data_IF_687212361878
#
_entry.id   IF_687212361878
#
_cell.length_a   1.000
_cell.length_b   1.000
_cell.length_c   1.000
_cell.angle_alpha   90.00
_cell.angle_beta   90.00
_cell.angle_gamma   90.00
#
_symmetry.space_group_name_H-M   'P 1'
#
loop_
_entity.id
_entity.type
_entity.pdbx_description
1 polymer ?
#
# COMPACT_ATOMS: atom_id res chain seq x y z
N UNK A 1 6.21 -18.02 7.46
CA UNK A 1 5.56 -17.28 7.07
C UNK A 1 4.76 -17.70 6.03
N UNK A 2 2.98 -17.16 5.52
CA UNK A 2 2.21 -17.24 4.19
C UNK A 2 2.44 -16.81 3.37
N UNK A 3 2.16 -17.16 2.47
CA UNK A 3 1.70 -16.29 0.65
C UNK A 3 0.60 -15.79 1.42
N UNK A 4 1.01 -14.05 1.08
CA UNK A 4 -0.64 -13.33 0.89
C UNK A 4 -1.64 -13.82 0.08
N UNK A 5 -1.24 -14.37 -0.89
CA UNK A 5 -2.31 -14.39 -1.89
C UNK A 5 -3.05 -16.24 -1.02
N UNK A 6 -2.68 -17.31 -0.46
CA UNK A 6 -3.34 -18.12 0.18
C UNK A 6 -4.39 -17.40 1.69
N UNK A 7 -3.47 -16.39 1.98
CA UNK A 7 -4.30 -15.31 3.21
C UNK A 7 -5.80 -15.31 2.52
N UNK A 8 -5.85 -14.71 1.23
CA UNK A 8 -6.99 -14.11 0.39
C UNK A 8 -7.88 -15.59 0.25
N UNK A 9 -7.06 -16.54 -0.40
CA UNK A 9 -8.11 -17.70 -1.08
C UNK A 9 -8.50 -18.44 0.47
N UNK A 10 -7.77 -18.59 1.28
CA UNK A 10 -8.07 -18.73 2.70
C UNK A 10 -9.81 -17.89 3.43
N UNK A 11 -9.68 -16.78 3.31
CA UNK A 11 -10.63 -15.93 3.73
C UNK A 11 -12.10 -15.45 2.79
N UNK A 12 -11.74 -15.73 1.09
CA UNK A 12 -12.81 -15.34 0.30
C UNK A 12 -14.07 -16.15 0.64
N UNK A 13 -15.18 -15.17 0.56
CA UNK A 13 -16.45 -14.86 0.84
C UNK A 13 -16.67 -15.23 2.41
N UNK A 14 -15.75 -15.47 3.23
CA UNK A 14 -16.08 -15.29 4.65
C UNK A 14 -15.73 -14.60 5.52
N UNK A 15 -14.92 -13.63 5.17
CA UNK A 15 -14.30 -12.59 6.27
C UNK A 15 -13.38 -11.87 5.30
N UNK A 16 -13.20 -10.05 5.50
CA UNK A 16 -12.37 -9.53 4.66
C UNK A 16 -11.21 -9.47 5.22
N UNK A 17 -9.77 -9.05 4.22
CA UNK A 17 -8.88 -9.09 4.73
C UNK A 17 -8.08 -8.19 4.95
N UNK A 18 -7.73 -8.05 6.05
CA UNK A 18 -7.45 -6.65 7.32
C UNK A 18 -5.60 -6.51 6.91
N UNK A 19 -5.00 -5.28 6.58
CA UNK A 19 -4.07 -5.01 6.39
C UNK A 19 -3.35 -3.68 6.88
N UNK A 20 -2.25 -3.32 7.54
CA UNK A 20 -1.63 -2.06 7.52
C UNK A 20 -0.20 -2.08 7.15
N UNK A 21 -0.02 -1.01 6.62
CA UNK A 21 1.11 -0.57 5.95
C UNK A 21 1.84 0.81 7.14
N UNK A 22 3.38 0.15 6.99
CA UNK A 22 4.54 1.21 8.07
C UNK A 22 5.60 1.58 7.00
N UNK A 23 5.82 3.04 7.43
CA UNK A 23 6.87 3.01 6.91
C UNK A 23 8.29 2.81 7.89
N UNK A 24 9.31 2.85 7.66
CA UNK A 24 10.61 3.27 7.51
C UNK A 24 11.22 4.32 8.26
N UNK A 25 11.10 5.02 9.48
CA UNK A 25 11.39 6.14 10.35
C UNK A 25 12.93 6.28 9.96
N UNK A 26 12.89 7.72 10.34
CA UNK A 26 14.33 8.74 9.76
C UNK A 26 15.03 8.76 10.83
N UNK A 27 14.52 8.38 11.84
CA UNK A 27 15.48 8.43 13.22
C UNK A 27 15.17 7.33 14.09
N UNK A 28 16.24 7.25 14.98
CA UNK A 28 15.79 6.14 16.67
C UNK A 28 15.06 6.10 16.96
N UNK A 29 14.83 7.08 17.76
CA UNK A 29 13.57 7.47 18.55
C UNK A 29 12.06 6.79 17.24
N UNK A 30 11.83 7.67 16.44
CA UNK A 30 11.01 7.11 15.29
C UNK A 30 10.48 5.02 15.31
N UNK A 31 12.19 5.20 15.01
CA UNK A 31 11.94 3.22 15.28
C UNK A 31 11.72 2.52 16.54
N UNK A 32 12.10 3.53 17.45
CA UNK A 32 11.37 2.92 18.81
C UNK A 32 10.05 2.58 18.80
N UNK A 33 9.22 3.94 18.80
CA UNK A 33 7.80 4.38 18.28
C UNK A 33 7.33 3.55 17.61
N UNK A 34 8.30 3.29 16.49
CA UNK A 34 7.05 2.13 15.86
C UNK A 34 7.11 0.60 16.02
N UNK A 35 8.47 0.52 16.48
CA UNK A 35 8.39 -1.07 17.32
C UNK A 35 7.71 -1.37 18.36
N UNK A 36 7.73 -0.65 19.71
CA UNK A 36 7.80 -0.83 20.87
C UNK A 36 6.34 -0.26 21.43
N UNK A 37 5.53 0.79 20.27
CA UNK A 37 4.33 1.30 20.30
C UNK A 37 3.39 1.08 18.95
N UNK A 38 3.71 1.54 18.61
CA UNK A 38 2.54 1.49 17.10
C UNK A 38 2.40 0.02 16.71
N UNK A 39 3.29 -1.00 16.43
CA UNK A 39 3.02 -2.34 15.72
C UNK A 39 2.67 -2.76 16.92
N UNK A 40 3.13 -2.98 18.03
CA UNK A 40 2.43 -3.84 19.43
C UNK A 40 0.51 -3.27 19.72
N UNK A 41 0.28 -1.87 19.25
CA UNK A 41 -0.44 -1.53 19.31
C UNK A 41 -1.83 -2.33 17.97
N UNK A 42 -1.28 -2.06 17.06
CA UNK A 42 -2.12 -2.20 16.17
C UNK A 42 -2.35 -3.99 15.69
N UNK A 43 -0.83 -4.84 16.37
CA UNK A 43 -1.72 -6.16 16.41
C UNK A 43 -2.75 -6.61 17.45
N UNK A 44 -3.22 -5.90 18.22
CA UNK A 44 -4.57 -5.87 18.88
C UNK A 44 -5.38 -6.08 18.32
N UNK A 45 -5.80 -6.12 17.01
CA UNK A 45 -6.50 -5.93 15.66
C UNK A 45 -6.52 -7.11 15.19
N UNK A 46 -5.40 -8.06 15.09
CA UNK A 46 -5.03 -9.61 14.94
C UNK A 46 -5.53 -8.94 13.17
N UNK A 47 -4.35 -8.50 12.48
CA UNK A 47 -4.34 -8.04 11.27
C UNK A 47 -3.85 -9.54 10.37
N UNK A 48 -4.31 -10.07 9.52
CA UNK A 48 -4.04 -10.34 8.49
C UNK A 48 -2.59 -10.53 8.06
N UNK A 49 -1.94 -9.24 7.52
CA UNK A 49 -0.53 -9.41 7.44
C UNK A 49 -0.52 -7.88 7.30
N UNK A 50 0.80 -7.07 6.85
CA UNK A 50 1.42 -5.90 7.14
C UNK A 50 2.47 -5.87 6.06
N UNK A 51 2.78 -4.10 5.21
CA UNK A 51 4.03 -4.07 4.83
C UNK A 51 4.58 -3.23 5.30
N UNK A 52 5.65 -3.20 4.36
CA UNK A 52 7.04 -2.19 5.03
C UNK A 52 7.21 -1.00 4.08
N UNK A 53 6.87 0.12 3.51
CA UNK A 53 7.48 0.64 2.69
C UNK A 53 8.57 0.66 2.43
N UNK A 54 9.47 1.08 1.09
CA UNK A 54 10.80 1.59 0.47
C UNK A 54 10.55 2.65 0.56
N UNK A 55 12.03 3.44 0.91
CA UNK A 55 12.45 4.76 0.89
C UNK A 55 12.74 5.20 -0.25
N UNK A 56 11.96 6.31 -0.98
CA UNK A 56 12.16 6.86 -2.10
C UNK A 56 13.87 7.10 -2.29
N UNK A 57 14.19 6.74 -3.60
CA UNK A 57 15.67 6.23 -3.99
C UNK A 57 16.52 5.11 -3.77
N UNK A 58 15.48 4.49 -2.95
CA UNK A 58 16.05 3.14 -2.56
C UNK A 58 17.21 3.18 -0.84
N UNK A 59 16.85 4.50 -0.41
CA UNK A 59 17.67 5.06 0.50
C UNK A 59 17.66 4.12 2.04
N UNK A 60 16.37 3.23 2.14
CA UNK A 60 15.87 2.45 3.22
C UNK A 60 16.05 1.00 3.22
N UNK A 61 16.60 0.48 2.08
CA UNK A 61 16.38 -1.31 1.85
C UNK A 61 17.00 -1.68 2.54
N UNK A 62 17.97 -2.06 3.63
CA UNK A 62 17.98 -3.13 5.05
C UNK A 62 17.75 -2.65 6.03
N UNK A 63 17.18 -1.41 6.08
CA UNK A 63 15.98 -0.62 7.26
C UNK A 63 14.31 -1.59 7.15
N UNK A 64 14.24 -1.60 5.63
CA UNK A 64 12.91 -2.36 5.38
C UNK A 64 12.75 -3.68 5.74
N UNK A 65 13.64 -4.30 5.25
CA UNK A 65 13.78 -5.97 5.72
C UNK A 65 13.88 -5.98 7.13
N UNK A 66 14.67 -5.61 7.77
CA UNK A 66 15.23 -5.79 8.94
C UNK A 66 13.88 -5.28 9.91
N UNK A 67 13.20 -4.33 9.57
CA UNK A 67 11.59 -4.27 10.15
C UNK A 67 10.93 -5.54 9.50
N UNK A 68 10.45 -6.17 8.59
CA UNK A 68 9.88 -6.89 8.51
C UNK A 68 10.12 -8.15 8.88
N UNK A 69 11.49 -8.64 8.77
CA UNK A 69 12.09 -9.70 9.76
C UNK A 69 11.84 -9.38 11.03
N UNK A 70 11.64 -8.46 12.05
CA UNK A 70 11.29 -8.24 13.07
C UNK A 70 9.75 -8.30 13.06
N UNK A 71 8.76 -7.86 12.29
CA UNK A 71 7.39 -8.03 12.15
C UNK A 71 7.51 -9.36 12.59
N UNK A 72 7.63 -10.03 11.62
CA UNK A 72 7.95 -11.85 11.52
C UNK A 72 7.80 -12.39 12.74
N UNK A 73 9.53 -12.06 13.31
CA UNK A 73 9.86 -12.78 14.80
C UNK A 73 9.41 -12.55 15.64
N UNK A 74 8.92 -11.15 15.79
CA UNK A 74 8.31 -10.72 17.37
C UNK A 74 7.02 -11.12 17.17
N UNK A 75 5.99 -11.21 16.86
CA UNK A 75 4.63 -11.19 16.41
C UNK A 75 4.34 -12.50 15.43
N UNK A 76 5.39 -12.81 14.40
CA UNK A 76 4.45 -13.91 13.96
C UNK A 76 3.55 -13.55 12.99
N UNK A 77 4.02 -12.27 12.71
CA UNK A 77 2.32 -12.11 11.45
C UNK A 77 3.25 -12.00 9.94
N UNK A 78 2.40 -12.34 8.82
CA UNK A 78 2.80 -12.32 7.60
C UNK A 78 2.96 -11.02 7.30
N UNK A 79 4.68 -10.81 7.03
CA UNK A 79 4.70 -9.27 6.40
C UNK A 79 5.27 -9.12 4.98
N UNK A 80 4.82 -8.16 4.19
CA UNK A 80 5.67 -7.87 3.10
C UNK A 80 6.67 -6.80 2.27
N UNK A 81 7.84 -6.94 2.25
CA UNK A 81 8.19 -5.73 1.64
C UNK A 81 7.98 -5.08 0.26
N UNK A 82 8.21 -3.94 0.38
CA UNK A 82 8.18 -3.11 -0.46
C UNK A 82 9.32 -3.07 -1.74
N UNK A 83 9.68 -3.29 -2.79
CA UNK A 83 10.89 -3.49 -3.83
C UNK A 83 10.49 -1.90 -4.92
N UNK A 84 11.39 -1.94 -5.24
CA UNK A 84 11.16 -0.36 -5.89
C UNK A 84 12.53 -0.82 -7.37
N UNK A 85 11.88 -0.47 -8.62
CA UNK A 85 12.54 -0.72 -10.02
C UNK A 85 13.90 1.01 -9.66
N UNK A 86 13.62 1.85 -8.79
CA UNK A 86 14.03 3.44 -8.78
C UNK A 86 15.83 3.03 -8.28
N UNK A 87 16.50 3.64 -8.84
CA UNK A 87 18.26 3.37 -8.46
C UNK A 87 18.77 2.15 -8.19
N UNK A 88 18.14 1.27 -9.25
CA UNK A 88 18.80 -0.14 -8.94
C UNK A 88 18.53 -0.82 -10.36
N UNK A 89 20.11 -1.68 -10.55
CA UNK A 89 20.45 -2.83 -11.77
C UNK A 89 19.33 -3.96 -11.30
N UNK A 90 19.62 -4.78 -12.10
CA UNK A 90 18.44 -6.46 -12.41
C UNK A 90 19.56 -6.60 -11.02
N UNK A 91 20.95 -6.78 -11.06
CA UNK A 91 21.65 -7.17 -10.26
C UNK A 91 21.64 -6.68 -8.72
N UNK A 92 21.31 -5.71 -8.54
CA UNK A 92 21.01 -5.37 -7.28
C UNK A 92 19.75 -5.61 -6.48
N UNK A 93 18.92 -5.62 -7.58
CA UNK A 93 17.82 -6.07 -7.59
C UNK A 93 17.61 -7.50 -6.73
N UNK A 94 18.51 -8.81 -7.80
CA UNK A 94 18.39 -10.21 -7.73
C UNK A 94 19.14 -10.07 -6.06
N UNK A 95 20.34 -9.38 -5.54
CA UNK A 95 20.90 -9.24 -4.23
C UNK A 95 19.95 -9.20 -3.11
N UNK A 96 18.98 -8.28 -3.17
CA UNK A 96 17.74 -7.76 -2.41
C UNK A 96 17.15 -9.16 -2.37
N UNK A 97 16.11 -9.39 -3.25
CA UNK A 97 15.39 -10.81 -3.30
C UNK A 97 16.15 -11.90 -2.53
N UNK A 98 17.48 -12.38 -3.07
CA UNK A 98 18.13 -13.15 -1.78
C UNK A 98 18.50 -12.77 -0.62
N UNK A 99 18.56 -11.67 -0.25
CA UNK A 99 18.39 -11.22 1.29
C UNK A 99 17.36 -11.31 2.16
N UNK A 100 16.18 -11.22 0.98
CA UNK A 100 14.81 -10.85 1.60
C UNK A 100 14.39 -12.28 2.26
N UNK A 101 14.61 -13.28 0.86
CA UNK A 101 14.64 -14.98 1.12
C UNK A 101 15.51 -15.75 2.24
N UNK A 102 17.08 -14.99 2.86
CA UNK A 102 17.32 -15.34 3.55
C UNK A 102 17.04 -14.86 4.89
N UNK A 103 16.43 -14.03 4.49
CA UNK A 103 15.16 -13.54 5.75
C UNK A 103 13.78 -14.12 5.96
N UNK A 104 13.39 -15.26 5.63
CA UNK A 104 12.45 -15.55 5.05
C UNK A 104 11.40 -14.88 5.00
N UNK A 105 11.46 -13.65 4.09
CA UNK A 105 10.61 -12.95 3.63
C UNK A 105 10.16 -13.22 2.36
N UNK A 106 8.35 -13.86 2.03
CA UNK A 106 8.35 -14.65 1.00
C UNK A 106 7.02 -13.27 0.37
N UNK A 107 6.73 -12.25 0.33
CA UNK A 107 5.86 -11.11 0.03
C UNK A 107 6.72 -10.25 -0.21
N UNK A 108 6.21 -9.79 -1.55
CA UNK A 108 6.93 -8.75 -2.02
C UNK A 108 5.99 -7.76 -2.63
N UNK A 109 5.68 -6.21 -2.94
CA UNK A 109 4.87 -5.24 -2.96
C UNK A 109 5.75 -4.76 -4.53
N UNK A 110 5.89 -4.76 -5.27
CA UNK A 110 6.56 -4.98 -6.69
C UNK A 110 6.30 -3.38 -7.56
N UNK A 111 7.00 -2.15 -7.00
CA UNK A 111 6.53 -1.07 -7.77
C UNK A 111 7.65 -0.66 -8.10
N UNK A 112 7.19 0.50 -9.83
CA UNK A 112 8.28 1.59 -10.16
C UNK A 112 9.43 2.45 -9.10
N UNK A 113 8.81 2.65 -8.27
CA UNK A 113 9.43 3.76 -7.23
C UNK A 113 8.81 5.39 -8.08
N UNK A 114 9.17 6.49 -7.29
CA UNK A 114 8.98 7.45 -7.41
C UNK A 114 10.30 8.36 -8.00
N UNK A 115 10.25 8.96 -8.08
CA UNK A 115 11.67 9.70 -8.97
C UNK A 115 12.28 10.61 -7.92
N UNK A 116 14.01 10.42 -7.41
CA UNK A 116 14.15 10.82 -6.09
C UNK A 116 13.82 12.56 -5.91
N UNK A 117 13.68 13.39 -4.93
CA UNK A 117 13.26 14.72 -4.78
C UNK A 117 13.40 14.78 -5.25
N UNK A 118 13.64 16.48 -6.04
CA UNK A 118 14.05 17.08 -6.91
C UNK A 118 14.63 16.25 -8.27
N UNK A 119 14.73 15.94 -8.55
CA UNK A 119 14.79 14.93 -9.62
C UNK A 119 13.96 15.18 -10.97
N UNK A 120 12.46 15.89 -10.51
CA UNK A 120 11.42 15.91 -11.53
C UNK A 120 11.18 14.45 -11.93
N UNK A 121 11.81 14.02 -13.38
CA UNK A 121 11.24 12.42 -13.74
C UNK A 121 12.05 11.15 -13.56
N UNK A 122 11.19 9.94 -13.22
CA UNK A 122 11.85 8.70 -13.30
C UNK A 122 12.45 8.65 -14.75
N UNK A 123 13.51 8.10 -14.24
CA UNK A 123 14.62 8.21 -15.28
C UNK A 123 14.93 6.33 -14.92
N UNK A 124 15.01 5.59 -15.47
CA UNK A 124 15.31 3.97 -16.06
C UNK A 124 17.02 3.80 -15.74
N UNK A 125 16.93 3.17 -14.18
CA UNK A 125 19.05 3.13 -14.11
C UNK A 125 19.39 1.99 -15.58
N UNK A 126 20.24 2.47 -16.27
CA UNK A 126 21.08 1.60 -17.12
C UNK A 126 20.96 0.36 -16.23
N UNK A 127 20.87 -1.01 -16.83
CA UNK A 127 21.18 -2.15 -16.13
C UNK A 127 19.51 -2.53 -15.83
N UNK A 128 18.96 -1.84 -15.13
CA UNK A 128 17.46 -1.93 -14.52
C UNK A 128 15.98 -1.98 -15.12
N UNK A 129 15.46 -1.25 -14.83
CA UNK A 129 14.28 -1.65 -14.71
C UNK A 129 13.36 -0.45 -15.07
N UNK A 130 12.44 0.05 -16.32
CA UNK A 130 11.81 1.04 -16.87
C UNK A 130 10.41 0.88 -15.33
N UNK A 131 9.68 -0.35 -15.85
CA UNK A 131 8.79 -0.63 -15.48
C UNK A 131 8.28 -1.70 -14.28
N UNK A 132 7.29 -1.09 -13.55
CA UNK A 132 6.79 -2.07 -12.69
C UNK A 132 6.49 -3.67 -12.84
N UNK A 133 6.51 -3.52 -13.86
CA UNK A 133 5.82 -5.13 -14.63
C UNK A 133 7.02 -6.05 -14.87
N UNK A 134 8.07 -5.07 -15.55
CA UNK A 134 9.52 -5.89 -15.54
C UNK A 134 10.10 -6.37 -14.28
N UNK A 135 9.53 -5.74 -13.32
CA UNK A 135 10.26 -6.45 -11.87
C UNK A 135 9.07 -7.81 -11.40
N UNK A 136 7.99 -7.80 -11.89
CA UNK A 136 7.15 -8.76 -11.43
C UNK A 136 7.75 -9.62 -12.41
N UNK A 137 7.57 -9.43 -13.25
CA UNK A 137 8.30 -10.85 -13.95
C UNK A 137 9.66 -11.37 -13.77
N UNK A 138 10.75 -10.37 -13.21
CA UNK A 138 11.84 -10.70 -12.18
C UNK A 138 11.63 -11.68 -11.20
N UNK A 139 10.69 -10.74 -10.58
CA UNK A 139 10.50 -11.95 -9.13
C UNK A 139 10.11 -13.13 -9.50
N UNK A 140 9.00 -12.98 -9.99
CA UNK A 140 8.66 -14.48 -10.90
C UNK A 140 9.73 -15.40 -11.39
N UNK A 141 10.47 -14.66 -12.22
CA UNK A 141 11.73 -16.02 -12.75
C UNK A 141 12.75 -16.18 -11.29
N UNK A 142 12.61 -15.34 -10.40
CA UNK A 142 13.49 -15.78 -9.00
C UNK A 142 12.90 -16.83 -8.81
N UNK A 143 11.51 -16.54 -8.52
CA UNK A 143 10.55 -17.31 -7.52
C UNK A 143 10.55 -17.48 -6.79
N UNK A 144 9.96 -17.95 -5.50
CA UNK A 144 9.75 -18.10 -4.32
C UNK A 144 9.05 -17.31 -3.22
N UNK A 145 8.35 -16.52 -4.23
CA UNK A 145 7.55 -15.09 -3.91
C UNK A 145 6.41 -14.85 -3.87
N UNK A 146 5.24 -14.40 -3.36
CA UNK A 146 4.18 -13.65 -3.82
C UNK A 146 4.12 -12.22 -3.93
N UNK A 147 3.66 -12.21 -5.10
CA UNK A 147 3.74 -10.54 -5.46
C UNK A 147 2.69 -10.06 -5.62
N UNK A 148 2.33 -8.50 -4.65
CA UNK A 148 1.66 -7.55 -5.05
C UNK A 148 2.17 -6.50 -6.08
N UNK A 149 1.28 -6.11 -6.60
CA UNK A 149 1.58 -4.71 -7.42
C UNK A 149 0.55 -3.28 -6.98
N UNK A 150 0.78 -2.34 -7.18
CA UNK A 150 -0.19 -1.31 -6.86
C UNK A 150 -1.09 -0.95 -8.49
N UNK A 151 -2.23 -0.55 -7.81
CA UNK A 151 -3.46 -0.21 -8.91
C UNK A 151 -3.90 1.32 -8.28
N UNK A 152 -4.36 2.25 -9.44
CA UNK A 152 -4.36 3.72 -9.25
C UNK A 152 -5.92 3.96 -9.41
N UNK A 153 -6.56 3.59 -8.85
CA UNK A 153 -8.18 4.03 -8.86
C UNK A 153 -8.18 5.59 -9.81
N UNK A 154 -8.05 6.41 -9.53
CA UNK A 154 -8.21 7.71 -10.74
C UNK A 154 -6.93 8.38 -11.55
N UNK A 155 -6.14 6.78 -11.79
CA UNK A 155 -5.13 6.83 -12.68
C UNK A 155 -3.68 7.14 -12.24
N UNK A 156 -2.62 6.72 -12.68
CA UNK A 156 -1.09 7.08 -12.00
C UNK A 156 -0.94 8.27 -12.40
N UNK A 157 -0.71 9.15 -11.37
CA UNK A 157 0.02 11.16 -12.05
C UNK A 157 0.46 11.03 -12.99
N UNK A 158 1.91 10.19 -13.21
CA UNK A 158 2.60 10.11 -14.06
C UNK A 158 2.30 9.45 -15.24
N UNK A 159 1.15 8.99 -15.36
CA UNK A 159 0.42 8.25 -16.73
C UNK A 159 -0.24 9.78 -17.88
N UNK A 160 0.76 10.63 -18.68
CA UNK A 160 0.09 11.15 -19.73
C UNK A 160 -1.06 10.93 -20.35
N UNK A 161 -1.15 9.63 -21.20
CA UNK A 161 -2.59 8.93 -21.28
C UNK A 161 -3.59 8.97 -20.80
N UNK A 162 -3.67 8.97 -19.61
CA UNK A 162 -4.64 9.09 -18.54
C UNK A 162 -4.77 7.37 -17.96
N UNK A 163 -5.87 7.54 -17.53
CA UNK A 163 -6.18 6.86 -16.46
C UNK A 163 -6.90 5.08 -17.25
N UNK A 164 -7.11 4.87 -17.97
CA UNK A 164 -7.90 3.87 -19.04
C UNK A 164 -6.26 3.58 -19.48
N UNK A 165 -5.35 4.16 -19.90
CA UNK A 165 -3.74 3.30 -20.52
C UNK A 165 -3.49 2.94 -18.81
N UNK A 166 -3.57 3.96 -17.42
CA UNK A 166 -2.71 2.86 -16.94
C UNK A 166 -3.40 1.65 -15.81
N UNK A 167 -4.79 1.74 -16.15
CA UNK A 167 -5.20 0.28 -16.10
C UNK A 167 -5.01 -0.91 -17.22
N UNK A 168 -4.84 -0.47 -18.15
CA UNK A 168 -4.23 -1.66 -19.15
C UNK A 168 -2.85 -1.73 -18.80
N UNK A 169 -2.06 -0.75 -18.08
CA UNK A 169 -0.81 -0.90 -17.93
C UNK A 169 -0.67 -2.08 -16.26
N UNK A 170 -1.10 -1.66 -15.72
CA UNK A 170 -1.72 -2.61 -14.20
C UNK A 170 -1.73 -4.21 -15.01
N UNK A 171 -3.54 -4.26 -15.93
CA UNK A 171 -3.37 -5.75 -16.42
C UNK A 171 -1.70 -6.62 -16.92
N UNK A 172 -0.94 -5.54 -17.53
CA UNK A 172 0.22 -6.08 -18.03
C UNK A 172 1.27 -6.70 -16.34
N UNK A 173 0.88 -5.81 -15.25
CA UNK A 173 1.47 -6.76 -14.50
C UNK A 173 0.67 -7.86 -14.09
N UNK A 174 -0.42 -7.83 -13.82
CA UNK A 174 -1.19 -9.48 -13.10
C UNK A 174 -0.50 -10.21 -14.12
N UNK A 175 -0.43 -9.67 -15.46
CA UNK A 175 -0.21 -10.96 -16.83
C UNK A 175 1.60 -11.26 -16.38
N UNK A 176 2.04 -10.57 -16.30
CA UNK A 176 3.78 -10.87 -15.69
C UNK A 176 3.50 -11.42 -14.59
N UNK A 177 2.90 -11.75 -13.74
CA UNK A 177 2.45 -12.93 -12.48
C UNK A 177 2.78 -12.28 -11.22
N UNK A 178 2.04 -10.95 -11.09
CA UNK A 178 1.34 -10.63 -10.17
C UNK A 178 -0.04 -11.26 -8.78
N UNK A 179 0.28 -11.28 -8.01
CA UNK A 179 -0.64 -12.56 -7.31
C UNK A 179 -1.64 -11.32 -6.46
N UNK A 180 -1.58 -10.32 -6.49
CA UNK A 180 -2.82 -9.37 -5.78
C UNK A 180 -2.01 -8.24 -6.35
N UNK A 181 -3.47 -6.84 -5.92
CA UNK A 181 -3.57 -5.37 -5.98
C UNK A 181 -3.92 -4.69 -5.29
N UNK A 182 -2.96 -4.21 -4.40
CA UNK A 182 -3.44 -3.07 -3.62
C UNK A 182 -3.53 -1.69 -4.32
N UNK A 183 -4.75 -1.12 -4.07
CA UNK A 183 -4.89 0.88 -4.72
C UNK A 183 -3.98 1.74 -4.04
N UNK A 184 -3.32 2.61 -5.22
CA UNK A 184 -3.43 3.55 -4.19
C UNK A 184 -4.54 4.11 -3.53
N UNK A 185 -4.73 5.51 -2.24
CA UNK A 185 -5.81 6.22 -1.56
C UNK A 185 -6.56 6.52 -2.81
N UNK A 186 -7.81 6.71 -2.65
CA UNK A 186 -8.57 7.43 -2.67
C UNK A 186 -9.73 7.68 -1.72
N UNK A 187 -10.76 8.95 -2.14
CA UNK A 187 -11.23 9.18 -1.43
C UNK A 187 -13.25 9.00 -1.65
N UNK A 188 -13.52 9.18 -2.92
CA UNK A 188 -14.64 8.78 -3.48
C UNK A 188 -14.68 7.14 -4.22
N UNK A 189 -15.50 6.36 -3.23
CA UNK A 189 -15.64 4.67 -3.89
C UNK A 189 -16.06 4.58 -5.13
N UNK A 190 -16.72 5.96 -5.94
CA UNK A 190 -17.17 5.83 -7.38
C UNK A 190 -16.10 5.79 -8.13
N UNK A 191 -14.46 6.15 -7.54
CA UNK A 191 -13.37 6.04 -8.35
C UNK A 191 -12.58 4.56 -8.73
N UNK A 192 -12.85 3.84 -7.12
CA UNK A 192 -12.85 2.46 -7.25
C UNK A 192 -13.57 1.37 -7.52
N UNK A 193 -15.09 1.81 -7.75
CA UNK A 193 -16.01 1.16 -8.77
C UNK A 193 -15.93 1.10 -10.01
N UNK A 194 -15.80 2.20 -10.66
CA UNK A 194 -14.85 2.22 -12.31
C UNK A 194 -13.82 1.99 -12.15
N UNK A 195 -12.80 1.71 -11.39
CA UNK A 195 -11.50 1.16 -11.75
C UNK A 195 -11.99 -0.26 -11.80
N UNK A 196 -12.55 -1.34 -10.73
CA UNK A 196 -12.78 -2.34 -10.27
C UNK A 196 -13.33 -3.06 -11.71
N UNK A 197 -14.61 -2.21 -11.46
CA UNK A 197 -15.09 -2.86 -12.98
C UNK A 197 -14.44 -2.62 -14.20
N UNK A 198 -13.74 -1.79 -14.36
CA UNK A 198 -12.80 -1.79 -16.06
C UNK A 198 -11.98 -2.37 -15.79
N UNK A 199 -10.76 -3.03 -15.22
CA UNK A 199 -10.05 -4.23 -14.86
C UNK A 199 -10.38 -5.53 -14.94
N UNK A 200 -11.65 -5.69 -14.25
CA UNK A 200 -12.35 -6.93 -14.23
C UNK A 200 -12.68 -7.47 -15.33
N UNK A 201 -13.17 -6.14 -16.58
CA UNK A 201 -13.51 -6.59 -17.65
C UNK A 201 -12.30 -6.93 -18.74
N UNK A 202 -11.15 -6.05 -18.39
CA UNK A 202 -10.05 -6.33 -18.77
C UNK A 202 -9.36 -8.19 -18.27
N UNK A 203 -9.65 -8.72 -17.88
CA UNK A 203 -9.71 -9.84 -17.46
C UNK A 203 -8.58 -10.24 -15.92
N UNK A 204 -8.89 -9.27 -15.25
CA UNK A 204 -7.52 -9.03 -13.94
C UNK A 204 -8.56 -10.13 -13.03
N UNK A 205 -8.50 -10.67 -12.20
CA UNK A 205 -8.82 -11.63 -11.80
C UNK A 205 -8.08 -11.90 -10.33
N UNK A 206 -7.28 -11.97 -10.05
CA UNK A 206 -6.29 -11.49 -8.40
C UNK A 206 -7.53 -10.31 -7.78
N UNK A 207 -6.92 -10.57 -6.28
CA UNK A 207 -7.40 -9.94 -5.31
C UNK A 207 -7.21 -8.89 -5.91
N UNK A 208 -8.26 -7.54 -5.41
CA UNK A 208 -8.31 -6.05 -5.67
C UNK A 208 -8.71 -5.64 -4.13
N UNK A 209 -7.17 -5.18 -3.48
CA UNK A 209 -7.74 -4.43 -2.51
C UNK A 209 -7.27 -2.96 -1.76
N UNK A 210 -8.32 -2.26 -1.51
CA UNK A 210 -8.34 -0.97 -1.80
C UNK A 210 -7.54 -0.59 -0.83
N UNK A 211 -6.63 0.34 -1.08
CA UNK A 211 -5.55 1.26 -0.06
C UNK A 211 -6.61 2.64 0.40
N UNK A 212 -6.70 2.38 2.00
CA UNK A 212 -7.84 3.37 3.03
C UNK A 212 -6.59 4.11 4.13
N UNK A 213 -6.86 5.64 3.42
CA UNK A 213 -5.83 6.59 4.45
C UNK A 213 -6.83 7.37 5.66
N UNK A 214 -6.93 7.09 6.58
CA UNK A 214 -7.87 7.95 7.60
C UNK A 214 -7.02 9.19 7.72
N UNK A 215 -7.18 10.04 8.06
CA UNK A 215 -7.30 11.56 7.95
C UNK A 215 -7.14 11.94 8.94
N UNK A 216 -5.88 12.80 9.34
CA UNK A 216 -5.19 12.98 10.92
C UNK A 216 -4.86 14.38 11.27
N UNK A 217 -5.19 15.19 9.28
CA UNK A 217 -4.69 17.36 9.46
C UNK A 217 -5.39 17.39 8.10
N UNK A 218 -5.82 18.30 8.43
CA UNK A 218 -5.97 18.76 6.67
C UNK A 218 -4.66 19.22 5.61
N UNK A 219 -3.40 19.77 6.33
CA UNK A 219 -2.59 20.04 5.58
C UNK A 219 -1.78 18.39 5.56
N UNK A 220 -2.12 17.63 5.93
CA UNK A 220 -1.11 16.30 5.65
C UNK A 220 -2.02 15.78 4.37
N UNK A 221 -3.23 15.88 4.20
CA UNK A 221 -4.14 15.50 3.30
C UNK A 221 -3.97 16.06 2.15
N UNK A 222 -3.77 17.74 2.34
CA UNK A 222 -3.67 18.05 1.26
C UNK A 222 -2.00 17.96 0.25
N UNK A 223 -1.34 17.33 1.05
CA UNK A 223 0.20 17.32 1.01
C UNK A 223 -0.09 15.94 -0.29
N UNK A 224 -0.42 14.95 0.72
CA UNK A 224 -0.46 13.60 0.10
C UNK A 224 -1.58 13.74 -1.28
N UNK A 225 -2.66 14.14 -1.15
CA UNK A 225 -3.42 13.84 -2.75
C UNK A 225 -2.76 14.55 -3.99
N UNK A 226 -1.37 15.63 -3.34
CA UNK A 226 -1.07 16.35 -4.29
C UNK A 226 0.39 15.45 -4.87
N UNK A 227 0.65 14.64 -4.00
CA UNK A 227 2.29 13.82 -3.90
C UNK A 227 1.12 12.22 -5.29
N UNK A 228 0.48 11.77 -4.80
CA UNK A 228 -0.41 10.89 -5.46
C UNK A 228 -1.18 11.07 -6.81
N UNK A 229 -1.68 12.28 -6.39
CA UNK A 229 -2.64 12.58 -7.57
C UNK A 229 -4.36 11.75 -7.32
N UNK A 230 -4.72 11.51 -5.98
CA UNK A 230 -5.77 11.44 -5.70
C UNK A 230 -6.84 13.10 -5.40
N UNK A 231 -8.07 12.87 -5.68
CA UNK A 231 -9.55 13.95 -5.76
C UNK A 231 -9.43 13.96 -4.31
N UNK A 232 -9.08 15.03 -3.63
CA UNK A 232 -10.35 15.50 -2.64
C UNK A 232 -11.69 15.68 -2.78
N UNK A 233 -13.18 15.01 -2.59
CA UNK A 233 -14.26 15.74 -3.05
C UNK A 233 -14.51 16.71 -2.10
N UNK A 234 -15.20 17.65 -2.79
CA UNK A 234 -16.07 18.96 -2.99
C UNK A 234 -16.57 18.96 -0.95
N UNK A 235 -17.34 18.38 -0.78
CA UNK A 235 -18.20 18.07 0.71
C UNK A 235 -16.62 17.82 1.55
N UNK A 236 -15.87 17.00 1.20
CA UNK A 236 -14.69 16.65 2.57
C UNK A 236 -13.95 18.03 2.29
N UNK A 237 -13.58 18.85 0.95
CA UNK A 237 -12.62 20.26 1.14
C UNK A 237 -13.16 21.45 2.18
N UNK A 238 -14.77 21.45 2.18
CA UNK A 238 -15.50 22.26 2.63
C UNK A 238 -15.12 22.10 4.00
N UNK A 239 -15.31 21.20 4.31
CA UNK A 239 -15.34 20.52 5.74
C UNK A 239 -14.29 20.56 6.29
N UNK A 240 -13.30 19.76 5.48
CA UNK A 240 -12.00 20.66 6.13
C UNK A 240 -11.35 21.91 6.03
N UNK A 241 -11.47 22.55 5.52
CA UNK A 241 -11.44 24.05 5.41
C UNK A 241 -12.96 24.69 7.01
N UNK A 242 -13.65 24.21 6.77
CA UNK A 242 -14.53 24.84 8.42
C UNK A 242 -13.37 24.08 9.70
N UNK A 243 -13.17 23.62 9.57
CA UNK A 243 -12.19 22.63 10.63
C UNK A 243 -10.72 23.51 11.13
N UNK A 244 -10.14 24.48 9.49
CA UNK A 244 -9.57 24.56 9.62
C UNK A 244 -7.72 24.21 10.22
N UNK A 245 -7.10 24.50 11.40
CA UNK A 245 -5.91 23.76 12.25
C UNK A 245 -6.50 22.87 13.33
N UNK A 246 -7.78 22.83 13.26
CA UNK A 246 -7.91 21.89 14.52
C UNK A 246 -7.49 20.48 14.03
N UNK A 247 -6.51 19.95 14.40
CA UNK A 247 -6.24 18.68 13.93
C UNK A 247 -7.06 17.57 14.71
N UNK A 248 -7.25 17.80 15.85
CA UNK A 248 -8.40 16.99 16.88
C UNK A 248 -9.18 16.64 16.07
N UNK A 249 -10.14 17.64 15.88
CA UNK A 249 -11.28 17.66 14.94
C UNK A 249 -11.23 17.11 13.67
N UNK A 250 -10.17 17.54 12.78
CA UNK A 250 -9.61 16.89 11.64
C UNK A 250 -9.47 15.22 11.80
N UNK A 251 -9.05 14.55 12.73
CA UNK A 251 -9.13 13.16 12.76
C UNK A 251 -9.83 12.64 13.04
N UNK A 252 -10.94 13.35 14.11
CA UNK A 252 -12.35 12.76 14.55
C UNK A 252 -13.39 12.81 13.02
N UNK A 253 -13.54 14.01 11.90
CA UNK A 253 -14.27 13.72 10.95
C UNK A 253 -13.58 12.81 10.25
N UNK A 254 -11.87 12.29 9.77
CA UNK A 254 -11.72 11.13 9.25
C UNK A 254 -11.88 10.26 9.31
N UNK A 255 -11.68 9.50 11.12
CA UNK A 255 -11.80 8.48 11.10
C UNK A 255 -13.56 8.00 10.61
N UNK A 256 -14.46 9.25 11.13
CA UNK A 256 -15.97 9.00 10.36
C UNK A 256 -16.13 8.91 8.97
N UNK A 257 -15.37 9.82 8.24
CA UNK A 257 -15.42 9.47 7.21
C UNK A 257 -14.69 7.96 6.50
N UNK A 258 -13.57 7.51 7.43
CA UNK A 258 -13.01 5.94 6.84
C UNK A 258 -13.90 5.36 7.17
N UNK A 259 -14.58 5.43 8.01
CA UNK A 259 -15.41 4.60 8.47
C UNK A 259 -16.69 4.06 7.62
N UNK A 260 -17.35 4.96 6.99
CA UNK A 260 -18.10 5.18 6.25
C UNK A 260 -18.01 4.55 4.77
N UNK A 261 -16.59 5.02 4.21
CA UNK A 261 -15.76 4.38 3.11
C UNK A 261 -15.63 3.21 3.07
N UNK A 262 -14.93 2.57 4.18
CA UNK A 262 -14.34 0.79 4.33
C UNK A 262 -15.99 0.29 4.54
N UNK A 263 -16.84 1.02 4.99
CA UNK A 263 -18.45 -0.05 5.01
C UNK A 263 -18.92 -0.15 4.18
N UNK A 264 -19.39 0.56 3.23
CA UNK A 264 -19.46 0.95 1.47
C UNK A 264 -18.72 -0.30 0.45
N UNK A 265 -17.53 -0.13 0.96
CA UNK A 265 -16.11 -0.68 0.65
C UNK A 265 -16.97 -2.59 0.42
N UNK A 266 -17.20 -2.98 2.18
CA UNK A 266 -17.25 -4.38 2.18
C UNK A 266 -18.78 -4.46 1.62
N UNK A 267 -19.75 -3.69 1.81
CA UNK A 267 -20.76 -3.70 1.41
C UNK A 267 -20.74 -4.08 -0.14
N UNK A 268 -20.34 -3.70 -0.44
CA UNK A 268 -19.83 -3.81 -2.09
C UNK A 268 -19.22 -5.17 -2.74
N UNK A 269 -18.59 -6.00 -1.60
CA UNK A 269 -17.87 -7.19 -1.60
C UNK A 269 -16.77 -7.41 -1.85
N UNK A 270 -15.81 -6.26 -1.02
CA UNK A 270 -14.35 -6.17 -1.51
C UNK A 270 -13.75 -7.59 -0.51
N UNK A 271 -12.55 -7.98 -0.70
CA UNK A 271 -12.19 -9.09 -0.74
C UNK A 271 -11.08 -8.71 0.97
N UNK A 272 -10.60 -7.15 0.95
CA UNK A 272 -10.27 -6.76 1.99
C UNK A 272 -9.64 -5.04 1.67
N UNK A 273 -9.27 -4.62 2.83
CA UNK A 273 -9.12 -3.41 3.33
C UNK A 273 -7.18 -3.26 3.76
N UNK A 274 -6.75 -2.70 2.86
CA UNK A 274 -5.33 -2.22 3.45
C UNK A 274 -4.94 -0.82 3.50
N UNK A 275 -4.78 -0.45 4.95
CA UNK A 275 -4.73 0.94 6.01
C UNK A 275 -3.19 1.52 5.92
N UNK A 276 -3.00 2.51 4.96
CA UNK A 276 -1.38 3.52 5.24
C UNK A 276 -1.56 4.25 6.48
N UNK A 277 -1.18 3.48 7.53
CA UNK A 277 -1.22 4.11 9.09
C UNK A 277 -0.27 5.23 9.47
N UNK A 278 0.70 5.75 8.48
CA UNK A 278 1.49 6.45 8.36
C UNK A 278 2.06 6.70 10.29
N UNK A 279 2.39 5.16 10.43
CA UNK A 279 3.06 4.79 11.40
C UNK A 279 2.37 5.27 12.95
N UNK A 280 0.63 5.99 12.72
CA UNK A 280 -0.06 5.91 13.62
C UNK A 280 -1.09 5.29 13.65
N UNK A 281 -1.41 4.90 15.05
CA UNK A 281 -2.51 3.73 15.39
C UNK A 281 -3.59 4.13 15.65
N UNK A 282 -3.75 5.27 16.42
CA UNK A 282 -4.97 5.78 16.73
C UNK A 282 -6.34 6.05 16.07
N UNK A 283 -6.31 6.23 14.39
CA UNK A 283 -7.19 6.37 13.48
C UNK A 283 -7.70 5.42 12.55
N UNK A 284 -6.15 4.48 12.67
CA UNK A 284 -6.52 2.82 12.02
C UNK A 284 -7.81 2.17 13.14
N UNK A 285 -7.06 2.08 14.47
CA UNK A 285 -7.46 1.15 15.34
C UNK A 285 -8.96 1.67 15.66
N UNK A 286 -9.29 3.26 15.30
CA UNK A 286 -10.70 3.34 16.01
C UNK A 286 -11.74 2.97 14.34
N UNK A 287 -11.39 3.29 13.30
CA UNK A 287 -12.23 3.02 11.93
C UNK A 287 -11.92 0.95 12.26
N UNK A 288 -10.88 0.11 12.29
CA UNK A 288 -11.34 -1.12 12.40
C UNK A 288 -11.71 -1.58 13.74
N UNK A 289 -12.49 -1.05 14.74
CA UNK A 289 -13.03 -0.89 15.85
C UNK A 289 -14.48 -0.79 15.26
N UNK A 290 -14.91 0.44 14.26
CA UNK A 290 -15.97 1.27 14.39
C UNK A 290 -17.17 0.06 13.68
N UNK A 291 -15.91 -0.61 12.52
CA UNK A 291 -16.10 -1.53 11.59
C UNK A 291 -16.51 -2.92 12.03
N UNK A 292 -16.03 -3.44 13.22
CA UNK A 292 -16.40 -4.49 14.13
C UNK A 292 -14.74 -5.68 13.15
N UNK A 293 -14.48 -4.98 13.43
CA UNK A 293 -13.25 -5.99 12.67
C UNK A 293 -12.37 -6.43 13.39
N UNK A 294 -11.50 -6.08 14.87
CA UNK A 294 -11.18 -5.57 15.69
C UNK A 294 -11.56 -7.31 16.70
#
# INVERSE_FOLDING_TARGET
>A
MQFIRYIHDAKRGKAPVISFEFFPPKTDEGDRNLLEKTIPALMKLKPDFCSVTYGAGGSTRDKTLSIVENIQRQHGLTAMSHLTCVNSTKEQLGEVLLDARRRGIKNILALRGDPPVGTGEFKKTPGGFEFSSELVAFIKEVGGFCIGTAGFPEGHIACREGKVVDWQRLKAKVDAGADFIITQLFFDNRDFFEFRDHVTKLGVKVPLVPGMLPILSASQIKKFTTLCGASIPAPMMAKLEELGTDDAATAAYGIDYATAQCAELLRAGVEGLHFYTLNKAHSTTEVVRNLGLA
#
